data_IF_144334270841
#
_entry.id   IF_144334270841
#
_cell.length_a   1.000
_cell.length_b   1.000
_cell.length_c   1.000
_cell.angle_alpha   90.00
_cell.angle_beta   90.00
_cell.angle_gamma   90.00
#
_symmetry.space_group_name_H-M   'P 1'
#
loop_
_entity.id
_entity.type
_entity.pdbx_description
1 polymer ?
#
# COMPACT_ATOMS: atom_id res chain seq x y z
N UNK A 1 -1.70 3.64 -24.35
CA UNK A 1 -2.63 2.70 -23.73
C UNK A 1 -2.31 3.09 -22.22
N UNK A 2 -1.12 2.73 -21.99
CA UNK A 2 -0.80 3.08 -20.62
C UNK A 2 -0.89 4.24 -20.02
N UNK A 3 -0.93 5.72 -20.75
CA UNK A 3 -1.32 7.20 -20.04
C UNK A 3 -2.58 6.71 -19.69
N UNK A 4 -3.24 6.25 -20.78
CA UNK A 4 -4.70 6.31 -20.64
C UNK A 4 -5.22 5.30 -19.12
N UNK A 5 -4.68 4.17 -19.09
CA UNK A 5 -4.90 3.31 -18.01
C UNK A 5 -4.40 4.11 -16.11
N UNK A 6 -3.73 4.54 -16.78
CA UNK A 6 -2.93 5.95 -15.40
C UNK A 6 -3.77 6.56 -14.81
N UNK A 7 -4.67 7.43 -16.03
CA UNK A 7 -5.55 8.21 -15.98
C UNK A 7 -6.57 7.75 -15.31
N UNK A 8 -7.09 6.51 -15.49
CA UNK A 8 -7.93 5.90 -15.20
C UNK A 8 -7.94 5.84 -13.97
N UNK A 9 -6.61 4.93 -13.60
CA UNK A 9 -6.28 4.39 -12.06
C UNK A 9 -6.46 5.53 -10.61
N UNK A 10 -5.93 7.01 -11.58
CA UNK A 10 -6.46 8.15 -10.66
C UNK A 10 -7.67 8.67 -10.81
N UNK A 11 -8.75 8.71 -11.58
CA UNK A 11 -10.19 8.71 -11.16
C UNK A 11 -10.36 7.83 -10.53
N UNK A 12 -10.97 6.43 -10.56
CA UNK A 12 -10.48 5.77 -10.44
C UNK A 12 -9.77 4.58 -9.17
N UNK A 13 -10.10 4.99 -8.01
CA UNK A 13 -8.64 4.80 -7.41
C UNK A 13 -9.32 3.69 -6.65
N UNK A 14 -10.14 3.13 -6.86
CA UNK A 14 -10.99 1.84 -5.99
C UNK A 14 -10.80 0.61 -7.19
N UNK A 15 -10.22 0.91 -8.50
CA UNK A 15 -10.05 -0.25 -9.74
C UNK A 15 -8.73 -1.23 -8.99
N UNK A 16 -8.83 -2.36 -9.42
CA UNK A 16 -7.75 -3.48 -8.99
C UNK A 16 -6.88 -3.71 -10.11
N UNK A 17 -8.07 -4.00 -11.65
CA UNK A 17 -7.47 -3.85 -12.80
C UNK A 17 -8.16 -3.13 -14.16
N UNK A 18 -7.56 -3.30 -15.21
CA UNK A 18 -8.71 -2.16 -16.07
C UNK A 18 -8.40 -3.19 -17.59
N UNK A 19 -9.00 -3.73 -18.21
CA UNK A 19 -9.42 -4.12 -19.53
C UNK A 19 -9.50 -2.91 -20.37
N UNK A 20 -8.23 -2.97 -21.32
CA UNK A 20 -8.74 -1.89 -22.68
C UNK A 20 -8.50 -2.98 -24.07
N UNK A 21 -9.80 -2.89 -24.79
CA UNK A 21 -9.44 -3.47 -26.04
C UNK A 21 -8.61 -2.29 -27.27
N UNK A 22 -7.99 -3.45 -27.89
CA UNK A 22 -7.47 -2.57 -29.61
C UNK A 22 -7.74 -3.54 -30.49
N UNK A 23 -8.48 -2.12 -31.06
CA UNK A 23 -9.24 -2.97 -32.30
C UNK A 23 -8.62 -2.37 -33.63
N UNK A 24 -7.77 -3.40 -35.01
CA UNK A 24 -7.84 -2.63 -35.77
C UNK A 24 -8.97 -3.13 -36.72
N UNK A 25 -8.53 -3.17 -38.72
CA UNK A 25 -9.65 -3.15 -39.35
C UNK A 25 -9.43 -4.69 -39.30
N UNK A 26 -8.73 -5.98 -38.64
CA UNK A 26 -8.61 -7.11 -38.98
C UNK A 26 -8.86 -7.76 -37.64
N UNK A 27 -8.01 -7.30 -36.49
CA UNK A 27 -7.64 -7.91 -35.94
C UNK A 27 -8.15 -6.67 -34.78
N UNK A 28 -7.83 -7.53 -32.92
CA UNK A 28 -7.97 -7.48 -31.55
C UNK A 28 -7.34 -7.99 -31.10
N UNK A 29 -7.63 -7.41 -29.77
CA UNK A 29 -6.53 -7.85 -28.56
C UNK A 29 -7.05 -6.80 -27.48
N UNK A 30 -6.97 -7.70 -26.59
CA UNK A 30 -7.17 -7.19 -24.62
C UNK A 30 -6.37 -7.13 -24.01
N UNK A 31 -6.09 -5.85 -23.60
CA UNK A 31 -4.91 -5.45 -22.58
C UNK A 31 -4.89 -5.38 -21.34
N UNK A 32 -4.91 -6.29 -20.30
CA UNK A 32 -4.93 -6.01 -18.91
C UNK A 32 -4.01 -5.16 -18.02
N UNK A 33 -4.51 -3.91 -17.32
CA UNK A 33 -3.33 -3.45 -16.58
C UNK A 33 -3.63 -3.60 -15.34
N UNK A 34 -2.80 -4.51 -14.60
CA UNK A 34 -2.91 -4.57 -12.98
C UNK A 34 -1.85 -3.88 -12.10
N UNK A 35 -1.31 -4.17 -10.81
CA UNK A 35 -0.91 -3.61 -9.93
C UNK A 35 0.97 -4.84 -10.44
N UNK A 36 0.85 -5.64 -11.05
CA UNK A 36 2.01 -6.36 -11.82
C UNK A 36 2.38 -5.81 -12.87
N UNK A 37 1.44 -4.97 -13.62
CA UNK A 37 1.77 -4.16 -15.20
C UNK A 37 0.95 -4.37 -16.31
N UNK A 38 1.40 -5.05 -17.30
CA UNK A 38 0.29 -4.78 -18.65
C UNK A 38 0.75 -6.27 -18.79
N UNK A 39 -0.66 -7.03 -18.91
CA UNK A 39 -0.86 -8.50 -19.46
C UNK A 39 -1.53 -8.60 -21.02
N UNK A 40 -1.02 -9.21 -21.93
CA UNK A 40 -1.41 -8.80 -23.13
C UNK A 40 -1.95 -10.21 -23.54
N UNK A 41 -3.03 -10.27 -24.53
CA UNK A 41 -3.34 -11.39 -25.45
C UNK A 41 -3.17 -11.10 -26.63
N UNK A 42 -3.33 -12.53 -27.25
CA UNK A 42 -2.58 -13.35 -28.34
C UNK A 42 -3.96 -11.78 -29.42
N UNK A 43 -3.19 -11.42 -30.39
CA UNK A 43 -3.93 -10.49 -31.44
C UNK A 43 -4.01 -11.47 -32.05
N UNK A 44 -5.97 -11.42 -31.94
CA UNK A 44 -6.91 -12.04 -32.91
C UNK A 44 -7.59 -11.58 -34.04
N UNK A 45 -7.37 -12.15 -35.17
CA UNK A 45 -8.46 -11.80 -35.99
C UNK A 45 -9.96 -12.22 -36.49
N UNK A 46 -10.80 -10.95 -36.24
CA UNK A 46 -12.16 -11.36 -35.64
C UNK A 46 -13.09 -11.88 -36.94
N UNK A 47 -12.58 -11.37 -38.06
CA UNK A 47 -13.51 -11.92 -39.53
C UNK A 47 -13.57 -13.14 -39.88
N UNK A 48 -12.71 -13.77 -38.93
CA UNK A 48 -12.85 -15.80 -38.91
C UNK A 48 -13.68 -16.22 -37.72
N UNK A 49 -13.24 -17.26 -37.68
CA UNK A 49 -13.43 -18.28 -36.50
C UNK A 49 -14.22 -17.78 -35.22
N UNK A 50 -13.06 -16.33 -35.20
CA UNK A 50 -13.04 -16.04 -33.58
C UNK A 50 -14.10 -14.58 -33.43
N UNK A 51 -14.87 -14.52 -34.01
CA UNK A 51 -15.90 -13.83 -33.93
C UNK A 51 -17.01 -14.33 -32.51
N UNK A 52 -16.79 -15.09 -32.17
CA UNK A 52 -17.42 -15.44 -31.02
C UNK A 52 -16.46 -14.40 -29.79
N UNK A 53 -15.06 -14.72 -29.84
CA UNK A 53 -14.32 -14.45 -28.89
C UNK A 53 -14.39 -12.69 -28.51
N UNK A 54 -14.25 -12.24 -30.38
CA UNK A 54 -14.97 -10.59 -30.33
C UNK A 54 -16.02 -10.28 -29.44
N UNK A 55 -17.29 -10.82 -29.55
CA UNK A 55 -18.15 -10.60 -29.21
C UNK A 55 -18.28 -10.52 -27.82
N UNK A 56 -17.71 -11.57 -27.22
CA UNK A 56 -17.56 -12.21 -25.71
C UNK A 56 -16.40 -10.58 -24.74
N UNK A 57 -15.44 -10.56 -26.01
CA UNK A 57 -15.10 -9.51 -25.27
C UNK A 57 -15.68 -7.81 -25.00
N UNK A 58 -16.73 -7.76 -26.12
CA UNK A 58 -16.95 -6.36 -25.91
C UNK A 58 -18.10 -7.33 -24.51
N UNK A 59 -18.95 -7.85 -24.65
CA UNK A 59 -19.97 -8.07 -23.32
C UNK A 59 -19.27 -7.88 -22.07
N UNK A 60 -18.20 -8.69 -21.83
CA UNK A 60 -17.07 -8.59 -20.58
C UNK A 60 -16.91 -7.14 -20.59
N UNK A 61 -16.84 -6.58 -21.89
CA UNK A 61 -15.77 -4.93 -21.77
C UNK A 61 -17.32 -4.10 -20.78
N UNK A 62 -18.75 -4.16 -21.36
CA UNK A 62 -19.70 -4.03 -20.77
C UNK A 62 -20.40 -4.05 -19.90
N UNK A 63 -19.91 -5.20 -19.12
CA UNK A 63 -20.44 -5.60 -18.38
C UNK A 63 -20.98 -4.68 -16.90
N UNK A 64 -22.20 -4.58 -16.55
CA UNK A 64 -22.42 -4.11 -14.89
C UNK A 64 -22.02 -4.45 -14.06
N UNK A 65 -21.48 -5.82 -14.30
CA UNK A 65 -20.74 -6.36 -12.47
C UNK A 65 -19.49 -5.58 -12.54
N UNK A 66 -19.84 -4.93 -11.13
CA UNK A 66 -18.35 -4.12 -11.09
C UNK A 66 -17.41 -4.61 -10.32
N UNK A 67 -17.11 -5.79 -10.01
CA UNK A 67 -15.87 -7.01 -9.65
C UNK A 67 -15.60 -7.30 -11.02
N UNK A 68 -16.15 -7.67 -12.40
CA UNK A 68 -15.82 -8.14 -13.44
C UNK A 68 -15.15 -6.93 -14.10
N UNK A 69 -15.40 -6.06 -13.78
CA UNK A 69 -14.90 -4.68 -14.58
C UNK A 69 -13.77 -4.39 -13.72
N UNK A 70 -13.36 -5.02 -12.57
CA UNK A 70 -12.08 -4.84 -12.01
C UNK A 70 -12.20 -3.79 -11.14
N UNK A 71 -13.63 -3.35 -10.13
CA UNK A 71 -13.76 -2.94 -8.87
C UNK A 71 -13.79 -2.97 -7.65
N UNK A 72 -13.45 -2.36 -6.76
CA UNK A 72 -13.74 -3.02 -5.44
C UNK A 72 -14.77 -2.91 -5.01
N UNK A 73 -15.56 -3.93 -4.77
CA UNK A 73 -17.10 -3.21 -4.30
C UNK A 73 -17.26 -3.35 -2.89
N UNK A 74 -16.31 -3.29 -2.00
CA UNK A 74 -16.18 -2.63 -0.86
C UNK A 74 -16.41 -1.16 -0.81
N UNK A 75 -15.56 -0.63 -2.20
CA UNK A 75 -15.73 0.95 -1.98
C UNK A 75 -17.17 1.32 -2.80
N UNK A 76 -18.02 1.65 -2.06
CA UNK A 76 -19.17 2.17 -2.55
C UNK A 76 -19.70 3.69 -2.57
N UNK A 77 -19.90 3.99 -3.79
CA UNK A 77 -20.54 5.69 -4.49
C UNK A 77 -22.00 5.64 -4.04
N UNK A 78 -22.36 7.22 -3.07
CA UNK A 78 -23.74 7.77 -3.60
C UNK A 78 -23.27 8.59 -4.84
N UNK A 79 -23.99 8.24 -5.86
CA UNK A 79 -24.26 9.28 -7.22
C UNK A 79 -25.70 10.24 -6.72
N UNK A 80 -25.49 11.67 -7.60
CA UNK A 80 -26.44 12.24 -7.85
C UNK A 80 -25.98 13.42 -9.04
N UNK A 81 -26.88 13.36 -10.22
CA UNK A 81 -26.97 14.13 -11.21
C UNK A 81 -25.25 13.59 -11.65
N UNK A 82 -25.05 12.42 -11.72
CA UNK A 82 -23.78 11.82 -12.46
C UNK A 82 -22.73 12.12 -11.65
N UNK A 83 -22.59 12.74 -10.60
CA UNK A 83 -21.59 13.08 -9.86
C UNK A 83 -21.46 12.05 -8.47
N UNK A 84 -20.34 11.79 -8.03
CA UNK A 84 -20.21 11.19 -6.61
C UNK A 84 -20.04 12.18 -5.75
N UNK A 85 -21.07 12.08 -4.64
CA UNK A 85 -21.77 12.94 -3.40
C UNK A 85 -21.23 12.37 -1.71
N UNK A 86 -20.83 11.22 -1.84
CA UNK A 86 -20.82 10.90 -0.78
C UNK A 86 -19.71 9.06 -0.97
N UNK A 87 -19.22 8.38 0.01
CA UNK A 87 -19.30 6.92 -0.11
C UNK A 87 -18.87 6.44 0.84
N UNK A 88 -18.84 5.33 1.23
CA UNK A 88 -18.69 4.31 2.43
C UNK A 88 -17.48 3.23 1.71
N UNK A 89 -16.90 2.84 2.92
CA UNK A 89 -15.51 1.33 2.80
C UNK A 89 -16.02 0.62 3.52
N UNK A 90 -16.29 -0.63 3.10
CA UNK A 90 -16.61 -1.68 3.81
C UNK A 90 -15.67 -2.41 4.05
N UNK A 91 -15.11 -2.87 5.18
CA UNK A 91 -13.64 -3.80 5.82
C UNK A 91 -14.08 -4.57 6.62
N UNK A 92 -13.25 -6.17 6.85
CA UNK A 92 -13.41 -7.23 7.47
C UNK A 92 -12.33 -6.99 8.62
N UNK A 93 -12.69 -6.61 10.05
CA UNK A 93 -11.48 -6.73 10.76
C UNK A 93 -10.75 -8.62 11.48
N UNK A 94 -10.01 -8.79 11.05
CA UNK A 94 -9.25 -10.03 11.05
C UNK A 94 -9.53 -10.52 12.57
N UNK A 95 -9.39 -9.85 13.44
CA UNK A 95 -9.02 -9.99 15.29
C UNK A 95 -10.13 -9.87 15.55
N UNK A 96 -11.51 -9.74 15.25
CA UNK A 96 -12.65 -9.45 15.82
C UNK A 96 -13.68 -10.30 14.72
N UNK A 97 -13.29 -10.49 13.58
CA UNK A 97 -13.98 -11.17 13.05
C UNK A 97 -15.76 -10.63 12.22
N UNK A 98 -15.43 -9.41 12.09
CA UNK A 98 -16.50 -8.77 12.40
C UNK A 98 -16.27 -7.74 10.79
N UNK A 99 -17.56 -7.57 10.03
CA UNK A 99 -17.42 -6.19 9.47
C UNK A 99 -17.60 -4.96 9.70
N UNK A 100 -17.35 -4.09 9.32
CA UNK A 100 -17.86 -2.87 9.73
C UNK A 100 -17.72 -1.60 8.46
N UNK A 101 -18.36 -0.74 8.33
CA UNK A 101 -18.55 -0.13 7.36
C UNK A 101 -18.14 1.61 7.49
N UNK A 102 -17.29 1.94 7.15
CA UNK A 102 -17.01 3.29 7.32
C UNK A 102 -17.46 4.39 5.91
N UNK A 103 -18.09 5.76 6.99
CA UNK A 103 -17.79 6.97 5.91
C UNK A 103 -17.23 7.63 5.49
N UNK A 104 -16.85 7.78 4.30
CA UNK A 104 -15.80 8.39 3.35
C UNK A 104 -15.92 9.76 3.75
N UNK A 105 -14.63 10.33 4.40
CA UNK A 105 -15.06 12.35 4.74
C UNK A 105 -14.91 12.80 3.34
N UNK A 106 -14.60 12.30 2.30
CA UNK A 106 -14.64 12.81 0.84
C UNK A 106 -14.44 11.73 -0.30
N UNK A 107 -15.18 12.07 -0.98
CA UNK A 107 -15.38 11.72 -2.73
C UNK A 107 -13.90 11.04 -3.30
N UNK A 108 -12.80 11.35 -2.80
CA UNK A 108 -11.44 11.27 -3.12
C UNK A 108 -10.56 11.07 -2.29
N UNK A 109 -9.46 10.51 -2.28
CA UNK A 109 -8.62 9.52 -1.47
C UNK A 109 -7.81 10.60 -0.95
N UNK A 110 -7.15 10.89 0.43
CA UNK A 110 -6.35 11.68 1.06
C UNK A 110 -4.73 10.89 0.61
N UNK A 111 -4.89 10.22 0.23
CA UNK A 111 -3.28 10.21 -0.75
C UNK A 111 -3.96 8.74 -1.91
N UNK A 112 -3.21 8.94 -3.13
CA UNK A 112 -2.99 7.69 -4.17
C UNK A 112 -1.80 7.44 -5.08
N UNK A 113 -1.60 6.33 -5.08
CA UNK A 113 -0.12 6.41 -6.00
C UNK A 113 -0.94 6.06 -7.68
N UNK A 114 -0.85 6.59 -8.36
CA UNK A 114 -1.20 6.38 -9.80
C UNK A 114 -0.58 5.58 -10.77
N UNK A 115 0.57 5.04 -10.03
CA UNK A 115 1.41 4.26 -11.13
C UNK A 115 0.82 2.62 -11.17
N UNK A 116 0.78 2.30 -12.67
CA UNK A 116 0.28 0.89 -12.82
C UNK A 116 0.61 -0.50 -12.09
N UNK A 117 1.93 -0.45 -12.23
CA UNK A 117 3.10 -1.28 -11.33
C UNK A 117 3.77 -0.71 -9.97
N UNK A 118 3.29 -1.84 -8.85
CA UNK A 118 3.88 -1.74 -7.73
C UNK A 118 2.62 -2.04 -6.43
N UNK A 119 2.86 -1.30 -5.10
CA UNK A 119 1.98 -1.20 -4.08
C UNK A 119 0.38 -0.59 -4.70
N UNK A 120 0.39 0.39 -5.76
CA UNK A 120 -0.49 1.35 -5.40
C UNK A 120 -1.01 1.93 -4.63
N UNK A 121 -0.92 2.49 -3.44
CA UNK A 121 -1.20 2.80 -2.10
C UNK A 121 -2.46 3.67 -2.39
N UNK A 122 -3.56 3.23 -1.76
CA UNK A 122 -4.48 4.74 -1.42
C UNK A 122 -4.96 4.10 -0.05
N UNK A 123 -4.91 6.06 0.41
CA UNK A 123 -5.32 5.71 2.01
C UNK A 123 -6.93 7.26 2.07
N UNK A 124 -7.61 6.42 2.32
CA UNK A 124 -9.18 6.79 2.67
C UNK A 124 -9.50 7.57 3.84
N UNK A 125 -9.84 9.14 4.50
CA UNK A 125 -9.85 9.71 5.40
C UNK A 125 -11.65 8.95 5.78
N UNK A 126 -11.87 8.87 6.53
CA UNK A 126 -12.76 8.21 6.88
C UNK A 126 -13.54 8.38 8.75
N UNK A 127 -14.95 8.38 8.58
CA UNK A 127 -15.50 8.50 10.11
C UNK A 127 -15.56 6.64 10.35
N UNK A 128 -15.36 7.10 11.86
CA UNK A 128 -15.58 5.85 12.52
C UNK A 128 -17.29 5.48 13.08
N UNK A 129 -17.28 4.60 12.46
CA UNK A 129 -19.65 3.96 12.46
C UNK A 129 -19.64 4.14 14.18
N UNK A 130 -18.83 4.01 14.98
CA UNK A 130 -19.09 3.97 16.46
C UNK A 130 -19.08 5.28 16.89
N UNK A 131 -19.10 6.49 16.75
CA UNK A 131 -18.45 8.18 17.13
C UNK A 131 -17.37 7.61 17.58
N UNK A 132 -16.02 7.34 17.20
CA UNK A 132 -14.91 7.16 17.72
C UNK A 132 -14.41 7.96 16.75
N UNK A 133 -12.81 8.09 16.77
CA UNK A 133 -11.78 8.92 16.35
C UNK A 133 -11.84 8.78 15.15
N UNK A 134 -11.66 9.91 13.63
CA UNK A 134 -11.36 9.66 12.60
C UNK A 134 -10.41 8.68 12.25
N UNK A 135 -10.72 7.96 11.14
CA UNK A 135 -9.80 7.05 10.61
C UNK A 135 -8.94 7.22 9.58
N UNK A 136 -8.13 6.46 9.33
CA UNK A 136 -7.22 6.25 7.57
C UNK A 136 -7.73 5.20 7.39
N UNK A 137 -8.41 4.48 6.27
CA UNK A 137 -8.26 3.06 5.90
C UNK A 137 -6.88 3.19 4.63
N UNK A 138 -6.02 2.48 4.62
CA UNK A 138 -4.85 2.07 3.64
C UNK A 138 -4.98 0.81 3.30
N UNK A 139 -5.21 1.26 2.07
CA UNK A 139 -5.03 0.20 0.83
C UNK A 139 -3.82 -0.26 0.16
N UNK A 140 -3.46 -1.06 -0.26
CA UNK A 140 -1.87 -1.87 -0.63
C UNK A 140 -1.71 -3.02 -1.34
N UNK A 141 -1.31 -3.07 -2.52
CA UNK A 141 -1.15 -4.53 -3.11
C UNK A 141 0.89 -5.31 -2.98
N UNK A 142 0.08 -5.99 -1.56
CA UNK A 142 2.11 -6.13 -1.28
C UNK A 142 2.23 -7.98 -2.30
N UNK A 143 3.71 -8.01 -2.54
CA UNK A 143 3.92 -9.04 -2.58
C UNK A 143 3.76 -10.35 -1.99
N UNK A 144 2.67 -11.60 -2.80
CA UNK A 144 2.75 -12.83 -1.92
C UNK A 144 4.00 -13.14 -1.91
N UNK A 145 4.37 -13.79 -0.42
CA UNK A 145 5.45 -14.13 -0.14
C UNK A 145 4.98 -16.28 0.35
N UNK A 146 5.66 -16.63 -0.54
CA UNK A 146 6.15 -18.50 -0.38
C UNK A 146 6.09 -18.83 1.32
N UNK A 147 7.20 -17.98 1.71
CA UNK A 147 7.77 -18.84 2.62
C UNK A 147 7.30 -18.26 4.14
N UNK A 148 5.96 -17.50 4.15
CA UNK A 148 5.14 -16.93 5.59
C UNK A 148 6.46 -16.20 6.80
N UNK A 149 7.57 -16.08 5.99
CA UNK A 149 8.46 -15.48 7.07
C UNK A 149 8.62 -13.60 6.90
N UNK A 150 8.17 -12.94 5.95
CA UNK A 150 8.01 -11.90 5.96
C UNK A 150 6.53 -11.40 6.43
N UNK A 151 6.96 -10.55 7.79
CA UNK A 151 5.86 -9.90 8.18
C UNK A 151 5.79 -8.42 7.85
N UNK A 152 4.37 -8.66 7.48
CA UNK A 152 3.35 -7.09 6.77
C UNK A 152 3.37 -6.20 7.95
N UNK A 153 3.43 -5.04 7.35
CA UNK A 153 2.92 -3.73 8.61
C UNK A 153 1.99 -3.86 8.85
N UNK A 154 1.17 -4.81 9.05
CA UNK A 154 0.22 -4.91 10.18
C UNK A 154 0.98 -5.68 11.51
N UNK A 155 1.85 -6.51 11.21
CA UNK A 155 2.30 -7.16 12.16
C UNK A 155 3.30 -6.47 13.05
N UNK A 156 4.02 -5.41 12.42
CA UNK A 156 4.86 -4.19 13.45
C UNK A 156 3.58 -2.95 13.93
N UNK A 157 2.43 -2.99 13.30
CA UNK A 157 1.79 -2.29 14.00
C UNK A 157 1.01 -2.58 15.31
N UNK A 158 0.79 -3.55 15.16
CA UNK A 158 0.14 -4.64 16.31
C UNK A 158 1.38 -4.57 17.47
N UNK A 159 2.46 -5.11 17.09
CA UNK A 159 3.72 -4.91 17.92
C UNK A 159 4.09 -3.30 18.48
N UNK A 160 3.86 -2.56 17.68
CA UNK A 160 4.01 -0.67 18.18
C UNK A 160 2.62 -0.57 18.93
N UNK A 161 1.74 -1.00 19.04
CA UNK A 161 0.48 -0.72 19.32
C UNK A 161 0.53 -0.44 21.11
N UNK A 162 0.26 1.05 21.68
CA UNK A 162 0.29 1.69 22.57
C UNK A 162 1.44 2.33 22.09
N UNK A 163 2.27 2.35 21.55
CA UNK A 163 3.63 3.13 21.44
C UNK A 163 3.07 5.00 21.13
N UNK A 164 3.82 5.40 22.44
CA UNK A 164 2.79 7.25 21.62
C UNK A 164 4.41 7.42 20.48
N UNK A 165 3.83 8.46 19.63
CA UNK A 165 5.15 8.47 18.46
C UNK A 165 4.98 7.86 17.52
N UNK A 166 4.39 6.72 17.33
CA UNK A 166 4.37 5.47 16.51
C UNK A 166 2.51 5.32 16.02
N UNK A 167 2.44 5.35 14.73
CA UNK A 167 0.85 5.03 14.20
C UNK A 167 0.42 4.02 14.84
N UNK A 168 -1.15 3.89 14.68
CA UNK A 168 -1.88 3.49 15.55
C UNK A 168 -3.14 2.78 15.01
N UNK A 169 -2.59 1.00 14.88
CA UNK A 169 -4.18 0.31 14.28
C UNK A 169 -5.14 0.11 14.72
N UNK A 170 -6.31 0.41 14.26
CA UNK A 170 -7.42 -0.08 14.39
C UNK A 170 -7.99 -1.25 14.51
N UNK A 171 -7.93 -1.77 13.00
CA UNK A 171 -8.49 -2.92 12.41
C UNK A 171 -7.47 -3.40 11.03
N UNK A 172 -7.16 -4.85 10.52
CA UNK A 172 -6.74 -4.89 9.26
C UNK A 172 -7.31 -6.22 9.02
N UNK A 173 -7.47 -6.34 7.73
CA UNK A 173 -7.59 -7.45 6.97
C UNK A 173 -6.62 -8.63 6.85
N UNK A 174 -6.38 -9.51 6.87
CA UNK A 174 -5.58 -10.81 6.56
C UNK A 174 -5.97 -11.68 5.43
N UNK A 175 -4.79 -12.67 5.06
CA UNK A 175 -4.75 -13.14 3.75
C UNK A 175 -6.60 -14.58 3.95
N UNK A 176 -6.75 -14.59 5.12
CA UNK A 176 -7.43 -15.33 5.21
C UNK A 176 -8.99 -14.88 5.86
N UNK A 177 -9.08 -13.90 5.41
CA UNK A 177 -10.39 -13.40 5.54
C UNK A 177 -11.30 -13.18 4.09
N UNK A 178 -10.81 -14.17 3.25
CA UNK A 178 -11.14 -13.85 1.87
C UNK A 178 -10.18 -12.20 1.32
N UNK A 179 -9.19 -12.42 0.44
CA UNK A 179 -8.49 -11.78 -0.06
C UNK A 179 -9.52 -10.40 -1.07
N UNK A 180 -9.70 -9.76 -0.87
CA UNK A 180 -9.94 -8.70 -1.96
C UNK A 180 -9.06 -8.42 -3.46
N UNK A 181 -9.25 -9.46 -3.59
CA UNK A 181 -8.47 -9.90 -5.02
C UNK A 181 -7.02 -9.97 -4.91
N UNK A 182 -6.69 -10.88 -5.65
CA UNK A 182 -4.65 -11.56 -5.93
C UNK A 182 -4.95 -11.26 -7.59
N UNK A 183 -3.34 -10.54 -7.50
CA UNK A 183 -3.28 -10.85 -9.23
C UNK A 183 -3.27 -11.82 -9.97
N UNK A 184 -3.14 -12.98 -9.06
CA UNK A 184 -3.39 -14.43 -10.07
C UNK A 184 -5.00 -14.92 -10.37
N UNK A 185 -5.72 -14.23 -9.51
CA UNK A 185 -7.29 -14.79 -10.05
C UNK A 185 -8.11 -13.83 -10.93
N UNK A 186 -7.25 -12.64 -11.23
CA UNK A 186 -7.70 -12.41 -12.85
C UNK A 186 -6.08 -12.48 -13.64
N UNK A 187 -5.47 -13.19 -13.96
CA UNK A 187 -4.58 -13.48 -14.65
C UNK A 187 -4.52 -15.04 -14.69
N UNK A 188 -4.51 -15.29 -16.00
CA UNK A 188 -4.07 -16.53 -16.48
C UNK A 188 -2.92 -17.42 -15.32
N UNK A 189 -3.41 -18.27 -15.67
CA UNK A 189 -1.82 -19.17 -14.72
C UNK A 189 -0.78 -18.63 -15.66
N UNK A 190 0.68 -18.97 -15.04
CA UNK A 190 2.10 -18.27 -15.69
C UNK A 190 1.85 -19.74 -17.07
N UNK A 191 1.57 -19.42 -18.31
CA UNK A 191 1.78 -20.74 -18.80
C UNK A 191 3.46 -21.31 -18.75
N UNK A 192 3.07 -22.73 -18.42
CA UNK A 192 4.79 -23.13 -18.05
C UNK A 192 5.46 -23.23 -19.65
N UNK A 193 6.77 -22.57 -19.73
CA UNK A 193 7.71 -22.24 -20.61
C UNK A 193 7.26 -21.17 -21.41
N UNK A 194 6.64 -19.91 -21.36
CA UNK A 194 7.13 -18.67 -21.95
C UNK A 194 7.98 -18.05 -21.08
N UNK A 195 9.16 -17.68 -21.61
CA UNK A 195 10.16 -16.88 -20.74
C UNK A 195 9.99 -15.70 -21.34
N UNK A 196 8.94 -15.17 -21.08
CA UNK A 196 8.29 -13.65 -21.46
C UNK A 196 7.45 -13.03 -20.12
N UNK A 197 8.36 -12.81 -19.07
CA UNK A 197 7.97 -11.95 -17.95
C UNK A 197 7.19 -13.28 -16.71
N UNK A 198 7.71 -13.50 -16.00
CA UNK A 198 7.93 -13.97 -14.62
C UNK A 198 7.27 -12.59 -13.40
N UNK A 199 6.29 -12.68 -13.48
CA UNK A 199 5.67 -12.12 -12.40
C UNK A 199 5.42 -12.78 -11.18
N UNK A 200 5.59 -11.88 -10.23
CA UNK A 200 4.85 -12.15 -8.51
C UNK A 200 3.76 -11.92 -8.59
N UNK A 201 3.22 -13.03 -7.77
CA UNK A 201 1.46 -12.53 -7.20
C UNK A 201 1.92 -11.48 -6.35
N UNK A 202 0.47 -10.51 -6.57
CA UNK A 202 0.55 -9.65 -5.60
C UNK A 202 -1.14 -9.93 -4.79
N UNK A 203 -0.64 -9.62 -3.42
CA UNK A 203 -2.65 -9.73 -3.00
C UNK A 203 -2.23 -8.24 -2.11
N UNK A 204 -3.76 -8.03 -2.46
CA UNK A 204 -4.18 -7.07 -1.46
C UNK A 204 -4.66 -6.54 -0.41
N UNK A 205 -4.32 -5.54 0.51
CA UNK A 205 -4.21 -5.44 1.78
C UNK A 205 -4.89 -4.34 2.70
N UNK A 206 -5.98 -4.50 3.07
CA UNK A 206 -6.65 -3.04 3.96
C UNK A 206 -6.05 -3.13 5.35
N UNK A 207 -5.89 -2.03 5.89
CA UNK A 207 -5.60 -1.81 6.98
C UNK A 207 -6.30 -0.33 7.81
N UNK A 208 -6.93 -0.34 8.78
CA UNK A 208 -7.65 1.15 9.21
C UNK A 208 -6.50 1.79 9.95
N UNK A 209 -6.51 2.63 10.10
CA UNK A 209 -5.31 3.08 11.11
C UNK A 209 -6.01 4.83 11.84
N UNK A 210 -5.71 5.07 13.00
CA UNK A 210 -5.84 6.12 13.89
C UNK A 210 -5.52 7.59 12.55
N UNK A 211 -6.35 8.19 12.42
CA UNK A 211 -6.32 9.72 11.28
C UNK A 211 -5.49 10.20 12.58
N UNK A 212 -4.74 10.87 12.13
CA UNK A 212 -3.61 12.17 12.77
C UNK A 212 -3.59 13.30 11.36
N UNK A 213 -2.70 14.33 11.88
CA UNK A 213 -3.01 15.71 10.96
C UNK A 213 -2.11 15.27 9.99
N UNK A 214 -1.88 16.74 9.28
CA UNK A 214 -0.95 16.79 7.92
C UNK A 214 0.27 15.69 7.96
N UNK A 215 1.28 16.08 6.46
CA UNK A 215 2.65 15.57 6.67
C UNK A 215 3.73 16.55 7.82
N UNK A 216 4.67 16.31 8.08
CA UNK A 216 5.26 16.87 9.05
C UNK A 216 5.87 18.33 8.14
N UNK A 217 6.02 18.13 6.56
CA UNK A 217 6.06 19.56 6.24
C UNK A 217 5.07 20.44 5.95
N UNK A 218 3.75 20.23 6.44
CA UNK A 218 2.43 21.16 6.62
C UNK A 218 2.73 21.91 8.28
N UNK A 219 4.08 21.79 8.86
CA UNK A 219 4.02 23.09 10.38
C UNK A 219 3.75 24.19 10.03
N UNK A 220 2.95 24.94 11.19
CA UNK A 220 2.86 26.22 11.33
C UNK A 220 3.87 26.70 12.06
N UNK A 221 4.75 26.32 12.31
CA UNK A 221 6.15 27.06 13.11
C UNK A 221 7.04 25.75 13.48
N UNK A 222 8.35 26.43 14.05
CA UNK A 222 9.01 25.40 14.14
C UNK A 222 8.92 24.58 15.23
N UNK A 223 8.72 25.59 16.55
CA UNK A 223 8.02 24.89 17.43
C UNK A 223 7.15 23.68 17.36
N UNK A 224 6.36 23.63 16.82
CA UNK A 224 5.68 22.28 15.79
C UNK A 224 6.25 21.13 15.57
N UNK A 225 7.23 21.33 14.64
CA UNK A 225 8.07 20.63 14.17
C UNK A 225 8.96 20.38 14.97
N UNK A 226 9.72 20.78 15.51
CA UNK A 226 10.71 20.32 16.42
C UNK A 226 10.50 19.41 17.64
N UNK A 227 8.61 19.47 17.90
CA UNK A 227 8.04 18.61 18.98
C UNK A 227 7.46 17.48 18.44
N UNK A 228 6.70 17.63 16.97
CA UNK A 228 6.60 16.83 16.40
C UNK A 228 7.74 15.26 15.80
N UNK A 229 8.98 15.95 15.47
CA UNK A 229 10.29 15.44 15.14
C UNK A 229 10.50 14.79 16.53
N UNK A 230 10.52 15.17 17.56
CA UNK A 230 11.13 14.31 19.39
C UNK A 230 10.05 13.36 19.19
N UNK A 231 8.68 14.34 19.23
CA UNK A 231 7.99 12.62 19.75
C UNK A 231 8.00 11.62 18.64
N UNK A 232 8.40 11.79 17.36
CA UNK A 232 8.46 10.97 16.30
C UNK A 232 9.77 9.90 16.99
N UNK A 233 10.86 10.85 17.25
CA UNK A 233 12.14 9.98 17.29
C UNK A 233 12.18 9.01 18.80
N UNK A 234 11.22 9.48 19.99
CA UNK A 234 10.86 8.64 20.96
C UNK A 234 10.21 7.36 21.15
N UNK A 235 9.24 8.04 19.53
CA UNK A 235 8.07 6.68 19.27
C UNK A 235 9.35 5.78 18.72
N UNK A 236 10.10 5.99 17.93
CA UNK A 236 11.36 5.27 17.07
C UNK A 236 11.83 4.05 18.33
N UNK A 237 12.71 5.31 18.96
CA UNK A 237 13.43 4.54 20.34
C UNK A 237 12.47 4.08 21.68
N UNK A 238 11.46 3.48 21.56
CA UNK A 238 10.20 3.21 22.29
C UNK A 238 10.15 1.91 21.25
N UNK A 239 10.48 1.52 20.01
CA UNK A 239 9.35 0.77 19.32
C UNK A 239 10.37 -0.20 19.09
N UNK A 240 12.03 0.25 18.86
CA UNK A 240 13.13 -0.56 19.23
C UNK A 240 13.51 -1.35 20.37
N UNK A 241 13.00 -0.36 21.40
CA UNK A 241 13.42 -0.52 22.83
C UNK A 241 12.10 -1.70 23.30
N UNK A 242 12.54 -1.72 24.66
CA UNK A 242 10.89 -2.25 25.62
C UNK A 242 11.04 -4.24 24.68
N UNK A 243 11.92 -4.68 24.16
CA UNK A 243 11.34 -5.77 23.68
C UNK A 243 10.88 -6.32 22.30
N UNK A 244 10.14 -4.69 21.59
CA UNK A 244 9.89 -4.79 20.17
C UNK A 244 10.46 -5.19 19.19
N UNK A 245 12.20 -4.33 19.57
CA UNK A 245 12.83 -4.39 18.25
C UNK A 245 12.50 -4.54 16.85
N UNK A 246 11.83 -3.83 16.49
CA UNK A 246 11.85 -3.02 15.57
C UNK A 246 12.75 -1.67 14.98
N UNK A 247 13.13 -2.13 13.91
CA UNK A 247 13.33 -0.98 13.10
C UNK A 247 12.25 -0.80 11.88
N UNK A 248 12.47 0.70 11.28
CA UNK A 248 11.98 1.57 10.76
C UNK A 248 12.12 1.18 9.14
N UNK A 249 13.74 1.02 8.92
CA UNK A 249 14.42 1.76 7.93
C UNK A 249 14.12 2.08 6.35
N UNK A 250 13.14 2.89 6.37
CA UNK A 250 12.24 4.13 6.35
C UNK A 250 11.99 5.75 6.24
N UNK A 251 12.77 5.85 7.26
CA UNK A 251 12.43 7.12 8.01
C UNK A 251 12.12 8.20 6.94
N UNK A 252 12.00 8.84 6.58
CA UNK A 252 11.67 10.36 5.37
C UNK A 252 10.62 11.58 6.32
N UNK A 253 10.94 12.44 5.98
CA UNK A 253 9.93 13.78 6.30
C UNK A 253 8.22 13.13 5.33
N UNK A 254 7.78 12.47 4.66
CA UNK A 254 6.84 11.80 4.17
C UNK A 254 5.98 10.81 4.88
N UNK A 255 7.16 10.20 5.97
CA UNK A 255 6.78 9.11 6.95
C UNK A 255 6.13 10.12 8.23
N UNK A 256 6.76 11.11 8.65
CA UNK A 256 6.08 11.42 9.92
C UNK A 256 5.19 12.31 9.79
N UNK A 257 3.80 12.57 10.86
CA UNK A 257 2.73 13.11 10.45
C UNK A 257 2.49 13.63 11.87
N UNK A 258 2.29 15.15 11.37
CA UNK A 258 1.75 16.41 12.64
C UNK A 258 0.75 15.21 13.58
N UNK A 259 0.50 15.46 14.96
CA UNK A 259 -0.57 15.41 16.02
C UNK A 259 -1.49 16.52 15.59
N UNK A 260 -2.85 15.89 16.25
CA UNK A 260 -4.12 16.92 15.68
C UNK A 260 -3.86 17.93 16.96
N UNK A 261 -4.42 18.86 16.50
CA UNK A 261 -4.44 20.10 17.50
C UNK A 261 -4.54 20.11 19.05
N UNK A 262 -4.07 20.51 19.31
CA UNK A 262 -3.68 20.43 21.16
C UNK A 262 -3.36 18.57 21.49
N UNK A 263 -2.67 17.38 20.85
CA UNK A 263 -1.82 16.64 21.09
C UNK A 263 -1.30 16.97 22.21
N UNK A 264 -1.59 15.93 22.99
CA UNK A 264 -0.82 15.89 24.36
C UNK A 264 1.20 15.32 23.92
N UNK A 265 1.77 15.91 25.00
CA UNK A 265 3.24 15.28 24.56
C UNK A 265 3.39 13.46 24.41
N UNK A 266 3.83 13.40 23.06
CA UNK A 266 4.31 12.00 22.75
C UNK A 266 3.34 11.71 21.44
N UNK A 267 2.48 12.58 21.36
CA UNK A 267 1.77 12.34 20.05
C UNK A 267 1.66 13.53 19.11
N UNK A 268 2.55 14.64 19.17
CA UNK A 268 2.66 15.74 18.26
C UNK A 268 3.32 15.39 17.40
N UNK A 269 4.31 14.29 17.02
CA UNK A 269 4.61 13.66 15.59
C UNK A 269 4.61 12.55 15.78
N UNK A 270 3.83 11.50 14.74
CA UNK A 270 3.50 10.08 14.43
C UNK A 270 4.55 9.42 13.44
N UNK A 271 5.51 8.80 13.63
CA UNK A 271 5.99 7.90 12.20
C UNK A 271 4.99 6.78 12.04
N UNK A 272 5.03 6.66 10.82
CA UNK A 272 3.87 5.83 9.61
C UNK A 272 4.48 5.23 8.55
N UNK A 273 4.31 3.93 8.27
CA UNK A 273 4.69 3.43 7.29
C UNK A 273 5.69 2.29 7.75
N UNK A 274 5.13 1.67 8.15
CA UNK A 274 6.12 0.20 8.69
C UNK A 274 6.14 -0.92 7.84
N UNK A 275 5.91 -0.72 5.82
CA UNK A 275 5.83 -1.52 5.54
C UNK A 275 7.50 -2.27 4.84
N UNK A 276 8.38 -1.36 5.35
CA UNK A 276 9.65 -1.55 5.64
C UNK A 276 10.64 -2.19 6.38
N UNK A 277 9.39 -2.50 7.72
CA UNK A 277 10.19 -2.43 8.90
C UNK A 277 10.93 -4.14 9.25
N UNK A 278 11.89 -3.94 10.08
CA UNK A 278 12.16 -5.36 10.19
C UNK A 278 12.09 -5.53 11.71
N UNK A 279 12.21 -6.73 12.13
CA UNK A 279 12.25 -7.67 14.09
C UNK A 279 13.86 -7.99 13.63
N UNK A 280 14.78 -7.17 14.14
CA UNK A 280 16.00 -7.55 14.86
C UNK A 280 15.75 -8.85 16.28
N UNK A 281 16.23 -10.13 15.48
CA UNK A 281 16.06 -11.45 16.45
C UNK A 281 16.78 -11.34 17.91
N UNK A 282 16.23 -11.92 18.45
CA UNK A 282 16.84 -11.76 20.08
C UNK A 282 18.57 -12.41 20.12
N UNK A 283 19.32 -11.62 20.77
CA UNK A 283 20.43 -12.24 20.93
C UNK A 283 21.13 -11.76 19.71
N UNK A 284 20.72 -11.38 18.42
CA UNK A 284 21.72 -11.12 17.32
C UNK A 284 22.09 -9.38 17.75
N UNK A 285 23.15 -8.97 17.48
CA UNK A 285 24.02 -7.88 17.57
C UNK A 285 23.32 -6.44 16.23
N UNK A 286 23.48 -5.47 16.92
CA UNK A 286 23.14 -4.56 15.22
C UNK A 286 24.35 -4.40 14.47
N UNK A 287 23.73 -4.73 13.22
CA UNK A 287 25.04 -4.66 11.99
C UNK A 287 25.26 -6.32 11.44
N UNK A 288 24.26 -7.37 12.04
CA UNK A 288 24.74 -8.89 11.62
C UNK A 288 23.37 -9.72 11.46
N UNK A 289 23.01 -8.41 10.65
CA UNK A 289 21.65 -9.61 10.85
C UNK A 289 21.57 -10.17 9.13
N UNK A 290 21.58 -11.23 8.56
CA UNK A 290 21.82 -12.13 7.43
C UNK A 290 21.16 -11.52 6.42
N UNK A 291 21.82 -10.96 5.26
CA UNK A 291 21.26 -10.56 4.05
C UNK A 291 20.39 -11.70 3.21
N UNK A 292 19.31 -12.05 3.87
CA UNK A 292 18.22 -12.92 3.03
C UNK A 292 18.64 -12.26 1.24
N UNK A 293 19.27 -13.53 0.30
CA UNK A 293 19.02 -13.21 -0.97
C UNK A 293 18.16 -12.70 -2.24
N UNK A 294 16.84 -13.05 -1.48
CA UNK A 294 15.24 -12.85 -1.77
C UNK A 294 15.16 -11.33 -1.91
N UNK A 295 15.48 -10.89 -0.22
CA UNK A 295 14.60 -9.34 -0.53
C UNK A 295 15.32 -7.99 -0.72
N UNK A 296 15.05 -8.12 -1.76
CA UNK A 296 15.69 -7.08 -2.84
C UNK A 296 14.92 -5.34 -2.30
N UNK A 297 14.64 -4.70 -0.92
CA UNK A 297 13.72 -3.87 -0.57
C UNK A 297 14.84 -3.01 0.52
N UNK A 298 14.85 -2.18 0.27
CA UNK A 298 15.36 -0.80 1.09
C UNK A 298 17.11 -0.56 1.31
N UNK A 299 17.97 0.21 0.57
CA UNK A 299 19.28 0.26 0.63
C UNK A 299 19.21 1.43 1.33
N UNK A 300 19.71 1.95 2.27
CA UNK A 300 20.06 3.51 3.10
C UNK A 300 21.24 4.29 1.80
N UNK A 301 20.84 5.34 2.14
CA UNK A 301 21.68 6.43 1.12
C UNK A 301 23.07 6.25 1.13
N UNK A 302 23.79 6.05 1.92
CA UNK A 302 25.27 5.57 1.71
C UNK A 302 25.55 4.23 0.89
N UNK A 303 24.45 3.38 1.05
CA UNK A 303 25.18 2.72 -0.29
C UNK A 303 24.62 3.42 -1.84
N UNK A 304 24.29 3.95 -1.75
CA UNK A 304 24.37 4.82 -2.88
C UNK A 304 25.94 5.56 -3.83
N UNK A 305 26.21 5.80 -2.55
CA UNK A 305 27.44 7.12 -2.21
C UNK A 305 28.68 6.14 -2.13
N UNK A 306 29.36 5.33 -2.27
CA UNK A 306 30.45 4.96 -2.75
C UNK A 306 30.56 3.88 -2.10
N UNK A 307 30.90 2.29 -2.27
CA UNK A 307 31.47 1.39 -2.61
C UNK A 307 32.16 0.65 -3.64
N UNK A 308 32.91 0.56 -4.48
CA UNK A 308 33.57 0.06 -5.68
C UNK A 308 33.62 -1.64 -5.40
N UNK A 309 33.78 -1.80 -3.95
CA UNK A 309 33.51 -3.38 -3.37
C UNK A 309 31.95 -4.10 -2.60
N UNK A 310 31.17 -4.65 -3.67
CA UNK A 310 29.81 -5.45 -3.82
C UNK A 310 29.86 -5.95 -2.31
N UNK A 311 30.82 -6.51 -1.98
CA UNK A 311 31.28 -7.85 -1.32
C UNK A 311 30.83 -7.19 0.56
N UNK A 312 30.86 -6.07 0.70
CA UNK A 312 31.04 -5.67 2.55
C UNK A 312 29.99 -4.82 2.17
N UNK A 313 28.83 -4.69 2.41
CA UNK A 313 27.69 -3.67 2.91
C UNK A 313 27.39 -3.37 4.00
N UNK A 314 27.52 -2.24 4.70
CA UNK A 314 27.16 -2.42 6.23
C UNK A 314 25.30 -2.41 5.91
N UNK A 315 25.20 -3.56 7.26
CA UNK A 315 23.45 -3.62 6.91
C UNK A 315 23.11 -2.70 8.34
N UNK A 316 21.60 -2.26 7.96
CA UNK A 316 21.23 -1.52 8.23
C UNK A 316 20.57 -1.15 9.97
N UNK A 317 20.48 -0.73 10.91
CA UNK A 317 20.91 -0.79 12.07
C UNK A 317 20.34 0.26 12.32
N UNK A 318 20.13 0.37 14.17
CA UNK A 318 19.28 1.45 15.01
C UNK A 318 20.03 3.03 14.30
N UNK A 319 21.16 2.95 14.26
CA UNK A 319 21.92 4.20 14.62
C UNK A 319 21.74 4.66 13.22
N UNK A 320 20.94 3.74 11.58
CA UNK A 320 20.54 4.41 9.89
C UNK A 320 19.34 5.39 10.29
N UNK A 321 18.67 4.03 11.56
CA UNK A 321 17.47 4.74 11.33
C UNK A 321 17.17 6.40 12.33
N UNK A 322 18.07 6.57 13.02
CA UNK A 322 18.40 7.81 13.96
C UNK A 322 18.91 9.00 12.84
N UNK A 323 20.26 8.37 11.91
CA UNK A 323 20.23 9.30 11.04
C UNK A 323 19.21 10.07 9.81
N UNK A 324 18.70 9.11 9.81
CA UNK A 324 17.88 9.37 9.03
C UNK A 324 16.46 10.64 9.47
N UNK A 325 16.31 10.69 10.80
CA UNK A 325 15.94 11.82 11.38
C UNK A 325 17.00 13.08 11.61
N UNK A 326 18.11 13.02 11.04
CA UNK A 326 18.96 14.50 10.79
C UNK A 326 18.43 14.66 9.19
N UNK A 327 18.17 14.14 8.42
CA UNK A 327 18.06 14.22 6.90
C UNK A 327 16.74 15.19 6.90
N UNK A 328 15.71 14.14 8.11
CA UNK A 328 14.63 15.44 8.10
C UNK A 328 14.61 16.58 7.85
N UNK A 329 15.64 17.35 9.18
CA UNK A 329 15.52 18.51 9.29
C UNK A 329 16.35 19.73 7.87
N UNK A 330 16.95 18.78 6.83
CA UNK A 330 17.63 19.75 5.80
C UNK A 330 16.16 19.79 4.69
#
# INVERSE_FOLDING_TARGET
>A
MAVYAKEIFRQQPNRRFIRVMLVTETRFRIVQFDREGALFSPLINYHGEDLNTFIRAIICLCSMNEDELGLDTSVKWKISEGRKVSGTVTTFDKKSNTTRTYTLQSVHPTFARPDIHGRGTVCWAAKDPDGGADVLIKDAWLWEDSDEQLKEEYYYLEKAKGVPGVMQMVEYEDRKGQPFGETDSFRPPAADNSATAQYYNRVFRRIVLVKYGADIGGFKSQLEFICALRDAIQGKQTAFHQRRRILHRDISSGNILLGLPGASVGYRGILIDLDHAIEIPEGAQSGLIPYHQGTRVSQPYYSLMGSENRKYRPIHDYLDDLEAFFYVMY
#
